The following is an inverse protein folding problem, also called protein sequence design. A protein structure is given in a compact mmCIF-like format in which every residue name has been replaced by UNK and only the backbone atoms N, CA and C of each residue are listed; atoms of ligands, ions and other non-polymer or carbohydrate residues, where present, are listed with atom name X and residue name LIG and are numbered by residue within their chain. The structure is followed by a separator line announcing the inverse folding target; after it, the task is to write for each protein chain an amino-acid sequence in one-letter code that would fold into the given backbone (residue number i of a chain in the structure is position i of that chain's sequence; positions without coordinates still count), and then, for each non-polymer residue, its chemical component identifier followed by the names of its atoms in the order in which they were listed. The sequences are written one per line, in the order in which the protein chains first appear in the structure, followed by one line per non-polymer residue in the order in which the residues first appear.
data_IF_433530150268
#
_entry.id   IF_433530150268
#
_cell.length_a   1.000
_cell.length_b   1.000
_cell.length_c   1.000
_cell.angle_alpha   90.00
_cell.angle_beta   90.00
_cell.angle_gamma   90.00
#
_symmetry.space_group_name_H-M   'P 1'
#
loop_
_entity.id
_entity.type
_entity.pdbx_description
1 polymer ?
#
# COMPACT_ATOMS: atom_id res chain seq x y z
N UNK A 1 14.52 -24.96 -55.14
CA UNK A 1 15.13 -25.91 -54.84
C UNK A 1 15.35 -26.42 -53.28
N UNK A 2 14.51 -27.05 -53.08
CA UNK A 2 14.66 -28.32 -52.55
C UNK A 2 15.63 -27.87 -51.01
N UNK A 3 14.99 -28.90 -49.23
CA UNK A 3 14.23 -29.72 -49.63
C UNK A 3 14.46 -30.06 -47.82
N UNK A 4 13.04 -30.93 -47.64
CA UNK A 4 12.72 -31.03 -46.12
C UNK A 4 13.74 -31.92 -45.62
N UNK A 5 13.40 -32.15 -44.09
CA UNK A 5 13.65 -33.44 -43.70
C UNK A 5 13.04 -32.91 -42.28
N UNK A 6 12.33 -33.68 -42.21
CA UNK A 6 11.24 -34.33 -40.70
C UNK A 6 11.93 -35.84 -40.23
N UNK A 7 12.21 -36.28 -39.08
CA UNK A 7 11.76 -37.38 -38.58
C UNK A 7 12.82 -36.92 -37.09
N UNK A 8 13.12 -38.02 -36.11
CA UNK A 8 11.68 -39.03 -35.57
C UNK A 8 11.60 -38.98 -34.11
N UNK A 9 10.47 -39.49 -33.69
CA UNK A 9 9.45 -39.64 -32.67
C UNK A 9 10.92 -41.05 -32.09
N UNK A 10 11.06 -40.84 -30.41
CA UNK A 10 11.68 -41.75 -29.75
C UNK A 10 10.64 -42.15 -28.57
N UNK A 11 9.65 -43.34 -28.36
CA UNK A 11 8.67 -43.71 -27.22
C UNK A 11 9.69 -44.61 -26.40
N UNK A 12 9.75 -44.28 -25.28
CA UNK A 12 10.06 -45.51 -24.57
C UNK A 12 9.38 -45.17 -23.03
N UNK A 13 8.35 -45.77 -22.35
CA UNK A 13 8.36 -46.88 -21.72
C UNK A 13 8.91 -47.07 -20.40
N UNK A 14 7.60 -46.86 -19.24
CA UNK A 14 7.60 -47.81 -18.65
C UNK A 14 8.69 -48.20 -17.35
N UNK A 15 8.79 -48.05 -15.91
CA UNK A 15 9.01 -48.60 -15.05
C UNK A 15 7.87 -48.23 -13.51
N UNK A 16 7.00 -48.91 -13.41
CA UNK A 16 6.03 -49.36 -12.33
C UNK A 16 6.85 -49.88 -11.16
N UNK A 17 6.95 -49.15 -10.25
CA UNK A 17 7.65 -49.22 -8.91
C UNK A 17 6.34 -49.26 -7.54
N UNK A 18 5.99 -50.54 -7.58
CA UNK A 18 5.35 -50.49 -6.27
C UNK A 18 6.11 -50.81 -5.41
N UNK A 19 5.36 -49.94 -4.07
CA UNK A 19 6.46 -49.96 -2.99
C UNK A 19 5.34 -50.02 -1.57
N UNK A 20 5.29 -50.87 -1.09
CA UNK A 20 4.15 -51.14 -0.09
C UNK A 20 4.09 -50.47 1.04
N UNK A 21 2.87 -50.18 1.33
CA UNK A 21 2.10 -49.61 3.32
C UNK A 21 2.93 -50.48 4.20
N UNK A 22 3.29 -49.32 5.63
CA UNK A 22 3.43 -50.19 6.77
C UNK A 22 2.81 -48.90 7.01
N UNK A 23 1.65 -49.02 7.84
CA UNK A 23 1.29 -48.79 8.83
C UNK A 23 1.57 -49.11 10.65
N UNK A 24 2.27 -48.01 10.64
CA UNK A 24 2.58 -48.18 11.94
C UNK A 24 1.51 -47.07 13.10
N UNK A 25 0.35 -47.66 13.25
CA UNK A 25 -0.20 -46.85 14.67
C UNK A 25 0.26 -46.79 16.25
N UNK A 26 1.02 -45.73 16.64
CA UNK A 26 1.21 -45.54 17.65
C UNK A 26 0.51 -44.11 18.50
N UNK A 27 -0.57 -44.45 18.90
CA UNK A 27 -1.37 -43.79 19.64
C UNK A 27 -0.12 -43.09 20.56
N UNK A 28 -0.25 -41.67 21.44
CA UNK A 28 0.02 -41.46 22.20
C UNK A 28 -0.40 -40.13 22.20
N UNK A 29 -1.73 -39.76 23.17
CA UNK A 29 -2.42 -38.59 23.82
C UNK A 29 -1.24 -37.50 24.07
N UNK A 30 -1.32 -36.26 23.26
CA UNK A 30 -0.14 -35.30 23.54
C UNK A 30 -0.76 -34.12 23.50
N UNK A 31 -1.98 -33.88 24.41
CA UNK A 31 -2.73 -32.21 24.22
C UNK A 31 -1.18 -31.51 24.80
N UNK A 32 -0.61 -30.89 23.85
CA UNK A 32 0.21 -29.92 23.99
C UNK A 32 -0.69 -28.90 23.47
N UNK A 33 -1.07 -27.75 24.59
CA UNK A 33 -1.13 -26.14 23.55
C UNK A 33 -0.04 -26.07 22.68
N UNK A 34 -0.24 -26.02 21.77
CA UNK A 34 1.01 -24.82 20.61
C UNK A 34 0.09 -23.62 21.02
N UNK A 35 0.61 -22.99 21.56
CA UNK A 35 0.73 -21.56 21.67
C UNK A 35 1.64 -21.44 20.31
N UNK A 36 0.51 -21.35 19.56
CA UNK A 36 1.50 -20.74 17.64
C UNK A 36 1.91 -19.50 18.45
N UNK A 37 3.04 -19.83 18.29
CA UNK A 37 3.32 -18.55 18.00
C UNK A 37 3.03 -17.80 17.00
N UNK A 38 2.44 -16.14 17.14
CA UNK A 38 1.91 -15.40 16.29
C UNK A 38 2.74 -15.17 15.87
N UNK A 39 3.81 -15.36 14.84
CA UNK A 39 5.12 -14.89 14.02
C UNK A 39 4.24 -13.65 13.06
N UNK A 40 4.44 -12.37 13.77
CA UNK A 40 3.98 -10.87 13.32
C UNK A 40 4.30 -10.99 12.12
N UNK A 41 3.81 -10.70 11.13
CA UNK A 41 3.33 -10.85 9.58
C UNK A 41 4.64 -9.12 9.32
N UNK A 42 5.74 -9.52 8.50
CA UNK A 42 6.49 -8.93 8.39
C UNK A 42 5.73 -7.66 7.16
N UNK A 43 6.26 -6.55 7.70
CA UNK A 43 5.71 -5.67 6.45
C UNK A 43 6.75 -4.49 6.50
N UNK A 44 7.11 -3.94 5.35
CA UNK A 44 7.83 -2.93 4.50
C UNK A 44 6.81 -1.55 4.41
N UNK A 45 6.81 -1.03 4.65
CA UNK A 45 5.79 0.51 4.12
C UNK A 45 6.90 1.32 3.93
N UNK A 46 6.74 2.10 2.44
CA UNK A 46 7.54 3.32 1.99
C UNK A 46 6.55 4.48 2.58
N UNK A 47 6.99 5.79 3.02
CA UNK A 47 5.95 6.28 3.21
C UNK A 47 6.86 7.94 3.03
N UNK A 48 5.87 8.87 2.26
CA UNK A 48 6.47 10.02 1.71
C UNK A 48 5.69 11.22 2.09
N UNK A 49 6.55 12.52 2.96
CA UNK A 49 6.06 13.47 3.43
C UNK A 49 6.86 14.72 2.93
N UNK A 50 6.42 15.49 3.61
CA UNK A 50 7.25 17.05 3.06
C UNK A 50 8.46 17.22 4.14
N UNK A 51 9.64 17.64 3.78
CA UNK A 51 10.55 17.69 4.69
C UNK A 51 10.29 18.18 6.24
N UNK A 52 9.25 18.79 5.96
CA UNK A 52 9.28 20.08 7.72
C UNK A 52 8.54 18.97 8.61
N UNK A 53 7.74 18.04 7.95
CA UNK A 53 7.19 16.78 8.77
C UNK A 53 8.32 15.74 9.98
N UNK A 54 9.19 15.43 8.91
CA UNK A 54 10.02 14.60 9.21
C UNK A 54 11.34 15.75 9.71
N UNK A 55 11.22 17.02 10.39
CA UNK A 55 12.71 17.36 10.42
C UNK A 55 12.40 17.57 12.39
N UNK A 56 13.59 17.29 12.83
CA UNK A 56 13.42 17.53 14.85
C UNK A 56 13.24 18.91 14.93
N UNK A 57 12.90 19.73 14.18
CA UNK A 57 12.29 21.42 14.54
C UNK A 57 10.91 20.92 14.86
N UNK A 58 10.06 20.44 14.10
CA UNK A 58 8.86 19.77 13.98
C UNK A 58 8.57 18.91 14.67
N UNK A 59 9.32 18.17 15.64
CA UNK A 59 8.98 17.04 15.87
C UNK A 59 9.05 15.53 15.91
N UNK A 60 9.56 15.85 14.78
CA UNK A 60 9.58 14.61 14.00
C UNK A 60 8.14 13.92 13.73
N UNK A 61 7.39 14.65 13.54
CA UNK A 61 6.02 13.89 13.50
C UNK A 61 5.71 12.84 12.85
N UNK A 62 6.31 12.90 11.45
CA UNK A 62 6.05 10.87 10.38
C UNK A 62 6.47 10.59 11.61
N UNK A 63 7.62 10.32 11.99
CA UNK A 63 8.15 8.93 12.58
C UNK A 63 7.37 8.80 13.81
N UNK A 64 6.57 9.81 14.07
CA UNK A 64 5.89 10.10 15.60
C UNK A 64 4.71 8.81 15.55
N UNK A 65 4.11 9.18 14.18
CA UNK A 65 2.72 8.91 13.71
C UNK A 65 2.91 6.99 13.11
N UNK A 66 3.88 7.19 12.57
CA UNK A 66 4.63 5.73 12.09
C UNK A 66 4.53 4.79 13.41
N UNK A 67 5.22 5.62 14.08
CA UNK A 67 5.56 4.32 15.22
C UNK A 67 4.23 4.54 16.11
N UNK A 68 3.48 5.45 16.41
CA UNK A 68 2.26 5.34 17.35
C UNK A 68 0.88 3.67 16.53
N UNK A 69 1.55 4.05 14.99
CA UNK A 69 0.59 2.84 14.23
C UNK A 69 1.31 1.81 14.50
N UNK A 70 2.55 1.07 14.48
CA UNK A 70 3.03 -0.23 14.63
C UNK A 70 2.81 -0.19 16.07
N UNK A 71 2.44 0.33 16.92
CA UNK A 71 2.15 0.36 18.24
C UNK A 71 0.90 0.01 18.76
N UNK A 72 0.04 0.33 17.81
CA UNK A 72 -1.04 0.27 17.59
C UNK A 72 -1.70 -1.15 16.77
N UNK A 73 -0.74 -1.80 16.11
CA UNK A 73 -0.70 -2.87 15.34
C UNK A 73 -0.08 -3.74 15.37
N UNK A 74 0.57 -4.30 16.57
CA UNK A 74 1.67 -5.76 17.10
C UNK A 74 1.39 -6.50 16.65
N UNK A 75 0.30 -7.16 15.83
CA UNK A 75 0.06 -8.50 15.02
C UNK A 75 1.08 -8.34 13.56
N UNK A 76 1.69 -6.87 13.16
CA UNK A 76 2.59 -6.58 12.62
C UNK A 76 4.05 -6.23 12.37
N UNK A 77 5.02 -6.76 11.94
CA UNK A 77 6.31 -6.32 12.39
C UNK A 77 6.73 -5.64 10.75
N UNK A 78 6.36 -3.99 11.30
CA UNK A 78 6.66 -3.24 10.35
C UNK A 78 7.93 -2.89 10.23
N UNK A 79 8.51 -2.39 8.68
CA UNK A 79 9.29 -1.30 8.99
C UNK A 79 9.32 -0.59 7.95
N UNK A 80 9.18 0.81 8.51
CA UNK A 80 9.22 2.55 7.45
C UNK A 80 10.49 2.70 7.01
N UNK A 81 10.32 3.17 5.55
CA UNK A 81 10.99 4.02 4.75
C UNK A 81 10.92 4.79 4.61
N UNK A 82 11.45 6.03 4.82
CA UNK A 82 10.72 7.64 4.56
C UNK A 82 11.60 8.26 3.55
N UNK A 83 10.67 8.72 2.60
CA UNK A 83 11.39 9.54 1.68
C UNK A 83 10.15 10.99 1.75
N UNK A 84 11.17 11.89 0.94
CA UNK A 84 10.85 13.53 0.86
C UNK A 84 10.03 13.48 -0.33
N UNK A 85 8.84 14.25 -0.51
CA UNK A 85 8.32 14.65 -1.73
C UNK A 85 7.32 15.66 -0.89
N UNK A 86 7.19 17.02 -1.59
CA UNK A 86 6.54 17.97 -1.52
C UNK A 86 4.81 17.49 -2.30
N UNK A 87 3.70 17.46 -1.18
CA UNK A 87 2.51 17.21 -1.55
C UNK A 87 2.03 17.90 -3.15
N UNK A 88 2.77 18.98 -3.35
CA UNK A 88 2.19 19.53 -4.72
C UNK A 88 2.97 18.47 -5.96
N UNK A 89 4.14 17.76 -5.46
CA UNK A 89 4.87 17.14 -6.77
C UNK A 89 4.88 15.70 -6.60
N UNK A 90 4.46 15.08 -5.17
CA UNK A 90 4.02 13.75 -4.96
C UNK A 90 3.15 13.02 -5.83
N UNK A 91 2.03 13.17 -6.22
CA UNK A 91 1.49 13.13 -7.28
C UNK A 91 1.96 12.58 -8.55
N UNK A 92 2.68 13.58 -9.28
CA UNK A 92 3.47 13.43 -10.43
C UNK A 92 4.65 12.25 -10.17
N UNK A 93 5.48 12.57 -9.15
CA UNK A 93 6.48 11.46 -9.50
C UNK A 93 5.57 9.97 -9.39
N UNK A 94 4.65 10.09 -7.95
CA UNK A 94 4.04 8.27 -7.90
C UNK A 94 3.70 7.95 -9.03
N UNK A 95 3.36 8.76 -10.02
CA UNK A 95 2.34 8.65 -11.65
C UNK A 95 3.29 8.10 -12.84
N UNK A 96 4.11 8.10 -12.20
CA UNK A 96 5.34 7.66 -13.08
C UNK A 96 6.28 6.79 -13.22
N UNK A 97 6.47 6.00 -11.80
CA UNK A 97 6.46 4.76 -11.59
C UNK A 97 6.01 4.43 -10.20
N UNK A 98 4.44 4.14 -10.32
CA UNK A 98 3.46 3.52 -9.17
C UNK A 98 4.58 2.74 -7.89
N UNK A 99 5.33 1.49 -8.84
CA UNK A 99 6.09 0.27 -8.27
C UNK A 99 7.05 0.53 -7.70
N UNK A 100 7.85 1.40 -8.16
CA UNK A 100 8.88 2.20 -7.12
C UNK A 100 8.91 3.12 -6.42
N UNK A 101 7.81 3.77 -6.23
CA UNK A 101 7.21 4.44 -5.20
C UNK A 101 6.57 4.64 -3.78
N UNK A 102 6.22 5.52 -3.41
CA UNK A 102 5.72 5.48 -1.60
C UNK A 102 4.66 4.56 -2.26
N UNK A 103 4.37 3.65 -0.81
CA UNK A 103 3.07 2.99 -0.48
C UNK A 103 2.03 3.81 -0.10
N UNK A 104 2.93 5.04 0.96
CA UNK A 104 1.51 6.00 1.20
C UNK A 104 2.85 7.33 1.25
N UNK A 105 1.64 8.52 1.07
CA UNK A 105 2.22 9.90 0.51
C UNK A 105 1.12 10.29 0.35
N UNK A 106 1.74 11.85 0.59
CA UNK A 106 0.95 13.06 0.66
C UNK A 106 0.51 13.42 -0.46
N UNK A 107 -0.91 14.37 -1.18
CA UNK A 107 -0.84 14.77 -2.19
C UNK A 107 -1.31 15.86 -1.85
N UNK A 108 -1.53 16.74 -3.32
CA UNK A 108 -2.85 18.06 -3.41
C UNK A 108 -3.92 17.10 -4.12
N UNK A 109 -4.81 17.24 -3.58
CA UNK A 109 -6.35 16.92 -4.12
C UNK A 109 -6.40 17.33 -5.80
N UNK A 110 -5.96 18.25 -6.41
CA UNK A 110 -6.56 18.38 -7.52
C UNK A 110 -5.84 17.47 -8.58
N UNK A 111 -4.82 16.95 -8.04
CA UNK A 111 -3.83 15.85 -8.94
C UNK A 111 -4.57 14.47 -8.62
N UNK A 112 -5.93 14.15 -8.07
CA UNK A 112 -6.42 13.18 -8.18
C UNK A 112 -6.37 12.13 -8.83
N UNK A 113 -7.15 13.36 -10.28
CA UNK A 113 -7.45 12.21 -11.41
C UNK A 113 -6.14 12.01 -12.20
N UNK A 114 -5.11 12.70 -12.31
CA UNK A 114 -3.53 12.25 -12.53
C UNK A 114 -2.99 10.88 -12.09
N UNK A 115 -3.36 10.48 -10.31
CA UNK A 115 -3.05 9.16 -10.05
C UNK A 115 -4.14 8.30 -10.18
N UNK A 116 -5.11 8.17 -10.50
CA UNK A 116 -6.15 7.12 -10.82
C UNK A 116 -5.85 6.69 -12.21
N UNK A 117 -5.21 7.71 -13.40
CA UNK A 117 -5.48 7.56 -14.96
C UNK A 117 -3.95 6.89 -14.90
N UNK A 118 -3.14 6.93 -13.65
CA UNK A 118 -1.79 5.79 -13.78
C UNK A 118 -2.31 4.34 -13.20
N UNK A 119 -3.50 4.20 -12.20
CA UNK A 119 -3.73 2.95 -11.50
C UNK A 119 -2.39 3.01 -10.24
N UNK A 120 -2.62 4.80 -10.04
CA UNK A 120 -0.84 4.77 -8.93
C UNK A 120 -2.11 5.00 -7.32
N UNK A 121 -3.13 4.94 -7.36
CA UNK A 121 -3.59 4.56 -5.91
C UNK A 121 -4.53 3.73 -5.87
N UNK A 122 -5.24 3.16 -4.58
CA UNK A 122 -6.40 2.07 -4.43
C UNK A 122 -7.30 2.87 -4.20
N UNK A 123 -8.48 2.53 -4.67
CA UNK A 123 -10.17 2.91 -3.70
C UNK A 123 -9.85 2.51 -2.48
N UNK A 124 -10.32 3.04 -1.59
CA UNK A 124 -11.27 2.65 -0.11
C UNK A 124 -12.18 1.85 -0.30
N UNK A 125 -12.39 0.78 0.94
CA UNK A 125 -13.73 -0.09 0.68
C UNK A 125 -13.81 -0.55 2.01
N UNK A 126 -15.11 -1.17 2.53
CA UNK A 126 -15.49 -1.76 3.88
C UNK A 126 -15.55 -0.79 4.55
N UNK A 127 -15.17 -1.43 6.36
CA UNK A 127 -15.13 -0.45 7.56
C UNK A 127 -14.28 0.83 7.30
N UNK A 128 -13.04 0.69 6.37
CA UNK A 128 -12.36 2.02 6.31
C UNK A 128 -12.92 2.98 5.91
N UNK A 129 -13.36 2.90 4.52
CA UNK A 129 -14.58 3.75 3.73
C UNK A 129 -15.49 4.38 4.55
N UNK A 130 -16.13 3.47 5.79
CA UNK A 130 -17.28 3.96 6.36
C UNK A 130 -16.63 4.66 7.44
N UNK A 131 -15.31 4.37 8.28
CA UNK A 131 -15.08 5.08 8.66
C UNK A 131 -14.36 6.79 8.73
N UNK A 132 -13.90 6.72 7.34
CA UNK A 132 -13.19 7.71 6.30
C UNK A 132 -14.86 8.66 6.30
N UNK A 133 -15.55 8.25 6.02
CA UNK A 133 -17.26 9.11 5.68
C UNK A 133 -17.33 9.48 6.82
N UNK A 134 -17.59 8.89 7.70
CA UNK A 134 -18.28 9.28 9.22
C UNK A 134 -17.34 10.20 10.19
N UNK A 135 -16.14 10.64 9.60
CA UNK A 135 -15.32 11.27 10.31
C UNK A 135 -15.22 12.97 9.56
N UNK A 136 -15.58 12.80 8.48
CA UNK A 136 -15.05 14.09 7.22
C UNK A 136 -16.68 14.85 6.65
N UNK A 137 -16.65 15.83 6.28
CA UNK A 137 -17.75 16.59 5.70
C UNK A 137 -17.70 15.85 4.55
N UNK A 138 -18.98 15.60 3.94
CA UNK A 138 -19.25 15.52 2.09
C UNK A 138 -18.57 16.27 1.06
N UNK A 139 -18.14 17.91 1.91
CA UNK A 139 -17.66 18.48 1.02
C UNK A 139 -16.26 18.17 0.70
N UNK A 140 -15.29 17.83 1.67
CA UNK A 140 -13.72 17.35 1.86
C UNK A 140 -13.76 15.93 0.95
N UNK A 141 -14.77 15.00 1.56
CA UNK A 141 -14.75 13.92 0.69
C UNK A 141 -14.55 13.79 -0.96
N UNK A 142 -15.82 14.82 -1.12
CA UNK A 142 -16.52 14.75 -3.01
C UNK A 142 -15.00 14.99 -3.36
N UNK A 143 -14.06 16.35 -2.78
CA UNK A 143 -12.37 16.69 -4.00
C UNK A 143 -11.67 15.58 -3.69
N UNK A 144 -12.04 14.56 -3.14
CA UNK A 144 -11.20 13.26 -3.07
C UNK A 144 -11.51 12.02 -3.49
N UNK A 145 -13.21 12.22 -4.74
CA UNK A 145 -13.66 11.34 -5.24
C UNK A 145 -13.91 11.01 -6.91
N UNK A 146 -13.16 10.03 -7.67
CA UNK A 146 -13.15 9.96 -8.88
C UNK A 146 -13.96 8.81 -8.94
N UNK A 147 -15.30 9.11 -10.15
CA UNK A 147 -16.23 8.20 -10.47
C UNK A 147 -17.11 7.74 -9.31
N UNK A 148 -17.35 8.46 -7.97
CA UNK A 148 -18.15 8.05 -6.74
C UNK A 148 -17.54 7.28 -6.01
N UNK A 149 -16.05 6.89 -6.11
CA UNK A 149 -15.28 6.13 -5.74
C UNK A 149 -14.03 6.94 -5.02
N UNK A 150 -13.61 6.56 -3.42
CA UNK A 150 -12.82 7.47 -2.62
C UNK A 150 -11.54 6.42 -2.88
N UNK A 151 -10.58 7.69 -2.86
CA UNK A 151 -8.91 7.41 -2.90
C UNK A 151 -8.34 8.31 -2.21
N UNK A 152 -8.43 8.95 -1.17
CA UNK A 152 -7.67 9.93 -0.68
C UNK A 152 -8.40 9.93 0.96
N UNK A 153 -7.78 10.27 2.44
CA UNK A 153 -8.42 11.05 3.68
C UNK A 153 -7.73 11.88 3.35
N UNK A 154 -8.91 13.00 3.55
CA UNK A 154 -8.31 14.07 3.94
C UNK A 154 -7.72 14.35 5.20
N UNK A 155 -6.76 15.43 5.21
CA UNK A 155 -5.70 15.39 5.71
C UNK A 155 -5.27 17.10 6.52
N UNK A 156 -5.52 17.90 5.52
CA UNK A 156 -5.36 19.46 5.74
C UNK A 156 -6.12 20.16 4.57
N UNK A 157 -6.52 21.44 5.11
CA UNK A 157 -6.96 21.99 4.17
C UNK A 157 -5.98 23.14 4.26
N UNK A 158 -5.80 23.75 2.68
CA UNK A 158 -5.30 24.76 2.13
C UNK A 158 -6.13 25.55 1.57
N UNK A 159 -6.24 26.88 1.60
CA UNK A 159 -7.03 27.96 1.58
C UNK A 159 -5.69 29.21 0.47
N UNK A 160 -6.12 29.22 -0.92
CA UNK A 160 -5.54 30.37 -1.74
C UNK A 160 -6.08 32.06 -1.62
N UNK A 161 -5.42 32.89 -1.39
CA UNK A 161 -6.09 33.71 -0.73
C UNK A 161 -5.67 34.92 -2.15
N UNK A 162 -6.40 35.48 -2.77
CA UNK A 162 -5.52 37.22 -3.30
C UNK A 162 -6.04 37.97 -2.30
N UNK A 163 -4.86 38.87 -2.40
CA UNK A 163 -4.87 40.18 -1.68
C UNK A 163 -4.93 41.36 -2.47
N UNK A 164 -5.64 42.35 -2.52
CA UNK A 164 -5.59 43.52 -3.46
C UNK A 164 -5.51 44.65 -2.73
N UNK A 165 -4.67 45.49 -2.95
CA UNK A 165 -4.53 46.98 -2.11
C UNK A 165 -6.08 47.61 -3.01
N UNK A 166 -6.69 48.19 -1.77
CA UNK A 166 -8.04 48.91 -2.18
C UNK A 166 -7.62 50.41 -2.89
N UNK A 167 -6.54 50.87 -2.89
CA UNK A 167 -6.15 51.95 -3.27
C UNK A 167 -6.17 52.38 -5.12
N UNK A 168 -5.80 50.96 -5.22
CA UNK A 168 -5.59 50.65 -6.69
C UNK A 168 -6.63 50.55 -7.73
N UNK A 169 -7.91 50.18 -6.80
CA UNK A 169 -9.21 49.82 -6.84
C UNK A 169 -10.24 50.57 -7.06
#
# INVERSE_FOLDING_TARGET
MKGRKMMKRGLATFLTGIMTVTLVAAGLTGCGSSTADKRSEKVRLMVWSPSEDQSKDSGEWLQTMCNTFAKEHPEWDITFVYGVADEATAADQVAQDPEASADVFMYANDRITTLTDADAVAKFGGKYKEEIESTNSEELLDSLKVDGELYGVPFTTNTWYMFYDKSVF
#
